data_IF_684031609344
#
_entry.id   IF_684031609344
#
_cell.length_a   1.000
_cell.length_b   1.000
_cell.length_c   1.000
_cell.angle_alpha   90.00
_cell.angle_beta   90.00
_cell.angle_gamma   90.00
#
_symmetry.space_group_name_H-M   'P 1'
#
loop_
_entity.id
_entity.type
_entity.pdbx_description
1 polymer ?
#
# COMPACT_ATOMS: atom_id res chain seq x y z
N UNK A 1 -13.03 10.91 -31.84
CA UNK A 1 -13.02 9.90 -30.17
C UNK A 1 -14.47 10.54 -29.62
N UNK A 2 -15.00 9.27 -29.27
CA UNK A 2 -16.19 9.03 -28.54
C UNK A 2 -15.58 9.55 -27.53
N UNK A 3 -15.65 10.96 -26.92
CA UNK A 3 -15.24 11.50 -25.56
C UNK A 3 -15.96 10.81 -24.34
N UNK A 4 -16.88 10.27 -24.55
CA UNK A 4 -18.37 9.71 -23.56
C UNK A 4 -16.87 8.59 -22.62
N UNK A 5 -16.16 7.87 -23.19
CA UNK A 5 -15.20 6.92 -21.83
C UNK A 5 -14.11 8.01 -21.03
N UNK A 6 -13.52 9.11 -21.84
CA UNK A 6 -12.74 9.97 -20.35
C UNK A 6 -14.01 10.81 -20.22
N UNK A 7 -15.03 11.58 -20.67
CA UNK A 7 -16.03 12.44 -19.74
C UNK A 7 -16.33 11.27 -18.83
N UNK A 8 -16.51 10.08 -18.78
CA UNK A 8 -17.16 8.99 -17.94
C UNK A 8 -16.44 8.68 -16.95
N UNK A 9 -15.07 8.52 -17.14
CA UNK A 9 -13.79 8.37 -16.06
C UNK A 9 -13.45 9.92 -15.06
N UNK A 10 -13.44 10.89 -15.71
CA UNK A 10 -13.31 12.19 -15.35
C UNK A 10 -14.84 12.43 -14.10
N UNK A 11 -15.99 11.94 -14.85
CA UNK A 11 -17.22 12.47 -13.90
C UNK A 11 -16.84 11.58 -12.62
N UNK A 12 -16.95 10.46 -13.19
CA UNK A 12 -16.76 8.93 -11.86
C UNK A 12 -15.36 9.82 -10.22
N UNK A 13 -14.66 10.00 -11.22
CA UNK A 13 -13.64 10.71 -10.73
C UNK A 13 -14.13 11.83 -9.90
N UNK A 14 -13.95 12.96 -10.36
CA UNK A 14 -14.20 14.44 -9.93
C UNK A 14 -15.86 14.13 -8.84
N UNK A 15 -17.11 13.18 -9.52
CA UNK A 15 -18.18 13.33 -8.51
C UNK A 15 -17.73 12.17 -7.00
N UNK A 16 -16.75 11.47 -7.22
CA UNK A 16 -16.15 10.68 -6.03
C UNK A 16 -15.44 11.44 -4.99
N UNK A 17 -14.93 12.56 -5.50
CA UNK A 17 -14.02 13.36 -4.50
C UNK A 17 -14.85 14.73 -3.72
N UNK A 18 -16.23 15.08 -4.50
CA UNK A 18 -16.83 15.96 -3.82
C UNK A 18 -17.24 15.74 -2.75
N UNK A 19 -17.86 14.21 -2.54
CA UNK A 19 -18.32 13.94 -1.75
C UNK A 19 -17.80 13.91 -0.20
N UNK A 20 -16.48 13.68 -0.59
CA UNK A 20 -15.33 13.60 0.97
C UNK A 20 -15.41 14.54 1.71
N UNK A 21 -15.18 16.06 1.40
CA UNK A 21 -15.08 17.12 1.65
C UNK A 21 -15.59 17.38 3.38
N UNK A 22 -15.13 16.88 4.49
CA UNK A 22 -15.88 17.00 5.73
C UNK A 22 -14.10 16.96 6.35
N UNK A 23 -13.54 17.39 6.89
CA UNK A 23 -12.53 17.22 7.56
C UNK A 23 -12.89 16.77 8.87
N UNK A 24 -13.14 15.95 10.02
CA UNK A 24 -12.66 15.56 10.82
C UNK A 24 -11.71 15.65 11.50
N UNK A 25 -11.77 16.11 13.16
CA UNK A 25 -10.72 16.29 13.82
C UNK A 25 -10.77 15.56 14.85
N UNK A 26 -10.32 13.67 14.97
CA UNK A 26 -10.78 13.22 15.94
C UNK A 26 -9.34 12.86 16.68
N UNK A 27 -8.68 13.91 17.78
CA UNK A 27 -7.99 13.41 18.89
C UNK A 27 -8.61 12.01 19.79
N UNK A 28 -9.39 11.89 19.89
CA UNK A 28 -9.96 11.28 21.09
C UNK A 28 -9.92 9.48 20.30
N UNK A 29 -9.95 8.72 21.40
CA UNK A 29 -10.09 7.40 20.88
C UNK A 29 -11.26 7.36 20.78
N UNK A 30 -11.33 6.05 19.36
CA UNK A 30 -12.71 5.70 18.61
C UNK A 30 -13.88 4.99 19.38
N UNK A 31 -15.04 4.87 19.78
CA UNK A 31 -15.82 3.92 20.12
C UNK A 31 -16.29 2.66 19.47
N UNK A 32 -16.76 1.84 19.97
CA UNK A 32 -17.52 0.46 19.88
C UNK A 32 -18.44 -0.39 21.01
N UNK A 33 -18.62 -0.87 20.86
CA UNK A 33 -19.68 -1.68 21.72
C UNK A 33 -19.40 -3.17 21.67
N UNK A 34 -19.17 -4.17 22.82
CA UNK A 34 -19.15 -5.18 22.98
C UNK A 34 -20.31 -5.72 22.90
N UNK A 35 -20.97 -6.35 22.21
CA UNK A 35 -22.53 -7.18 22.70
C UNK A 35 -21.63 -8.86 23.20
N UNK A 36 -22.84 -8.81 24.20
CA UNK A 36 -22.47 -9.88 24.85
C UNK A 36 -23.70 -10.79 25.28
N UNK A 37 -23.96 -12.11 24.53
CA UNK A 37 -25.07 -13.12 24.73
C UNK A 37 -26.35 -11.93 24.05
N UNK A 38 -26.25 -11.48 23.29
CA UNK A 38 -27.10 -10.70 22.36
C UNK A 38 -28.44 -9.70 23.54
N UNK A 39 -27.70 -9.51 24.77
CA UNK A 39 -28.54 -9.12 25.77
C UNK A 39 -28.08 -8.29 26.44
N UNK A 40 -27.00 -8.09 26.45
CA UNK A 40 -25.71 -6.91 27.27
C UNK A 40 -25.06 -5.88 25.93
N UNK A 41 -24.53 -4.86 26.37
CA UNK A 41 -24.38 -4.35 25.82
C UNK A 41 -22.75 -3.32 26.33
N UNK A 42 -21.40 -3.23 26.39
CA UNK A 42 -20.37 -2.69 26.99
C UNK A 42 -19.58 -1.54 26.01
N UNK A 43 -20.11 -0.28 26.38
CA UNK A 43 -19.43 0.18 25.36
C UNK A 43 -18.53 0.59 25.84
N UNK A 44 -17.04 0.39 24.62
CA UNK A 44 -15.69 0.54 24.94
C UNK A 44 -15.18 1.83 24.27
N UNK A 45 -14.31 2.05 24.27
CA UNK A 45 -12.90 3.04 23.73
C UNK A 45 -12.04 1.92 23.17
N UNK A 46 -11.79 2.28 22.00
CA UNK A 46 -10.62 1.54 21.34
C UNK A 46 -9.50 2.42 21.37
N UNK A 47 -8.28 1.51 21.57
CA UNK A 47 -6.95 1.65 21.31
C UNK A 47 -5.96 0.75 20.65
N UNK A 48 -5.30 1.33 20.02
CA UNK A 48 -4.07 0.44 18.85
C UNK A 48 -3.22 1.19 19.03
N UNK A 49 -1.88 0.52 19.02
CA UNK A 49 -0.28 1.37 18.82
C UNK A 49 0.57 -0.16 18.28
N UNK A 50 1.57 0.29 17.64
CA UNK A 50 2.54 -1.06 16.81
C UNK A 50 3.51 -0.25 17.62
N UNK A 51 3.64 0.69 18.65
CA UNK A 51 4.71 1.32 19.33
C UNK A 51 4.59 0.64 21.11
N UNK A 52 5.62 0.06 20.95
CA UNK A 52 5.68 -0.68 22.64
C UNK A 52 5.39 0.55 23.56
N UNK A 53 6.40 1.39 23.78
CA UNK A 53 5.99 2.29 24.83
C UNK A 53 5.03 3.40 24.99
N UNK A 54 4.10 3.83 23.85
CA UNK A 54 2.71 3.87 23.42
C UNK A 54 1.87 2.76 24.23
N UNK A 55 1.73 1.36 24.21
CA UNK A 55 1.29 0.36 24.57
C UNK A 55 1.42 0.48 26.04
N UNK A 56 2.35 0.46 26.46
CA UNK A 56 2.84 0.16 27.59
C UNK A 56 2.13 1.44 28.80
N UNK A 57 2.76 2.97 28.41
CA UNK A 57 2.17 3.92 29.09
C UNK A 57 0.27 3.60 28.79
N UNK A 58 0.02 3.24 27.66
CA UNK A 58 -1.81 2.94 27.51
C UNK A 58 -1.90 2.61 29.04
N UNK A 59 -1.54 1.18 29.40
CA UNK A 59 -1.66 0.36 30.38
C UNK A 59 -2.05 1.31 31.98
N UNK A 60 -1.44 2.56 31.98
CA UNK A 60 -1.74 3.38 33.30
C UNK A 60 -2.47 4.39 32.94
N UNK A 61 -3.49 4.60 32.19
CA UNK A 61 -4.53 5.60 31.58
C UNK A 61 -5.57 5.20 32.41
N UNK A 62 -6.27 6.11 32.99
CA UNK A 62 -7.56 5.72 33.96
C UNK A 62 -8.42 5.70 32.50
N UNK A 63 -8.70 4.90 31.90
CA UNK A 63 -10.04 4.87 30.72
C UNK A 63 -11.05 3.53 31.23
N UNK A 64 -12.04 4.55 31.86
CA UNK A 64 -13.54 3.23 31.91
C UNK A 64 -13.70 2.91 30.68
N UNK A 65 -13.66 1.19 30.69
CA UNK A 65 -14.23 0.68 29.50
C UNK A 65 -13.59 0.61 28.34
N UNK A 66 -12.18 0.00 28.61
CA UNK A 66 -11.70 0.27 27.17
C UNK A 66 -10.86 -1.15 27.05
N UNK A 67 -11.56 -0.87 25.02
CA UNK A 67 -10.62 -2.09 24.77
C UNK A 67 -9.23 -2.15 23.51
N UNK A 68 -8.37 -2.89 24.35
CA UNK A 68 -6.74 -2.78 23.28
C UNK A 68 -6.69 -3.36 22.24
N UNK A 69 -6.80 -3.33 20.69
CA UNK A 69 -6.67 -4.36 19.90
C UNK A 69 -4.65 -4.48 19.79
N UNK A 70 -4.39 -6.28 20.00
CA UNK A 70 -3.24 -6.07 19.91
C UNK A 70 -2.91 -6.44 18.37
N UNK A 71 -1.79 -6.01 17.78
CA UNK A 71 -1.08 -6.32 16.41
C UNK A 71 -0.24 -7.50 16.54
N UNK A 72 0.49 -7.75 15.41
CA UNK A 72 1.59 -8.64 15.30
C UNK A 72 2.50 -8.47 15.92
N UNK A 73 2.98 -6.93 15.88
CA UNK A 73 4.35 -6.39 16.62
C UNK A 73 4.33 -6.72 18.39
N UNK A 74 3.00 -6.36 18.56
CA UNK A 74 2.38 -6.85 20.39
C UNK A 74 2.81 -8.09 20.99
N UNK A 75 2.83 -9.13 19.93
CA UNK A 75 3.00 -10.68 20.94
C UNK A 75 3.30 -11.36 19.61
N UNK A 76 4.18 -11.10 18.35
CA UNK A 76 5.01 -11.68 17.61
C UNK A 76 6.76 -11.28 18.08
N UNK A 77 7.27 -11.82 18.73
CA UNK A 77 8.32 -11.84 18.86
C UNK A 77 9.63 -11.83 17.92
N UNK A 78 10.47 -11.13 17.47
CA UNK A 78 11.34 -11.20 16.35
C UNK A 78 12.93 -11.34 17.08
N UNK A 79 13.17 -11.31 18.44
CA UNK A 79 14.50 -12.30 18.82
C UNK A 79 13.97 -12.39 20.74
N UNK A 80 14.83 -12.80 21.21
CA UNK A 80 14.87 -13.15 23.05
C UNK A 80 14.37 -12.22 23.30
N UNK A 81 15.31 -10.57 22.99
CA UNK A 81 15.24 -9.19 23.63
C UNK A 81 13.75 -8.55 23.28
N UNK A 82 12.97 -9.11 22.40
CA UNK A 82 11.96 -8.38 22.10
C UNK A 82 11.04 -9.30 22.90
N UNK A 83 10.53 -10.39 22.57
CA UNK A 83 10.27 -11.71 23.46
C UNK A 83 10.24 -10.89 24.91
N UNK A 84 11.36 -10.74 25.93
CA UNK A 84 11.13 -9.92 27.23
C UNK A 84 10.52 -8.64 27.14
N UNK A 85 10.53 -7.55 26.34
CA UNK A 85 9.78 -6.56 26.20
C UNK A 85 8.02 -6.37 26.12
N UNK A 86 7.97 -7.63 25.37
CA UNK A 86 6.44 -7.92 25.40
C UNK A 86 5.93 -8.11 26.30
N UNK A 87 6.79 -9.36 27.34
CA UNK A 87 6.57 -9.79 28.56
C UNK A 87 6.03 -8.90 29.50
N UNK A 88 7.08 -8.01 29.51
CA UNK A 88 7.09 -6.27 30.74
C UNK A 88 5.98 -5.35 30.30
N UNK A 89 5.30 -5.77 29.51
CA UNK A 89 4.17 -4.75 28.81
C UNK A 89 3.06 -5.32 29.36
N UNK A 90 2.90 -6.79 28.99
CA UNK A 90 1.13 -7.85 29.18
C UNK A 90 1.63 -7.87 30.71
N UNK A 91 2.31 -8.08 31.11
CA UNK A 91 2.75 -8.19 32.97
C UNK A 91 2.18 -6.20 33.79
N UNK A 92 2.54 -5.84 32.60
CA UNK A 92 2.11 -3.95 33.35
C UNK A 92 0.19 -4.05 33.26
N UNK A 93 -0.15 -4.70 32.13
CA UNK A 93 -1.85 -4.88 31.80
C UNK A 93 -2.32 -5.66 32.93
N UNK A 94 -1.39 -6.66 33.39
CA UNK A 94 -2.41 -7.77 34.04
C UNK A 94 -2.25 -7.05 35.75
N UNK A 95 -1.15 -6.32 36.22
CA UNK A 95 -1.25 -5.59 37.08
C UNK A 95 -2.39 -4.68 37.40
N UNK A 96 -2.52 -3.99 36.25
CA UNK A 96 -3.72 -2.79 35.94
C UNK A 96 -5.15 -3.68 35.03
N UNK A 97 -5.06 -5.46 36.17
CA UNK A 97 -6.73 -5.77 36.05
C UNK A 97 -6.92 -5.91 34.33
N UNK A 98 -6.51 -5.59 33.44
CA UNK A 98 -6.97 -6.03 32.41
C UNK A 98 -7.04 -7.55 32.04
N UNK A 99 -8.26 -7.63 31.25
CA UNK A 99 -8.63 -9.14 30.74
C UNK A 99 -8.06 -9.47 29.51
N UNK A 100 -7.47 -10.93 29.36
CA UNK A 100 -6.78 -11.22 28.27
C UNK A 100 -7.91 -11.56 27.58
N UNK A 101 -7.67 -11.57 25.98
CA UNK A 101 -9.04 -12.45 25.79
C UNK A 101 -8.11 -12.44 24.23
N UNK A 102 -8.90 -13.75 23.42
CA UNK A 102 -8.52 -14.41 22.20
C UNK A 102 -9.11 -13.65 21.27
N UNK A 103 -9.13 -14.40 19.80
CA UNK A 103 -10.00 -13.42 18.60
C UNK A 103 -11.22 -12.98 19.05
N UNK A 104 -11.81 -14.41 19.13
CA UNK A 104 -13.30 -14.62 19.53
C UNK A 104 -13.71 -14.23 20.99
N UNK A 105 -12.92 -13.16 21.63
CA UNK A 105 -12.89 -12.70 23.37
C UNK A 105 -13.08 -13.61 23.74
N UNK A 106 -12.44 -14.60 24.00
CA UNK A 106 -12.40 -15.85 24.88
C UNK A 106 -11.39 -15.50 25.60
N UNK A 107 -11.98 -15.21 27.09
CA UNK A 107 -10.52 -15.03 28.39
C UNK A 107 -9.62 -16.31 28.03
N UNK A 108 -8.34 -15.66 28.36
CA UNK A 108 -6.94 -16.38 28.35
C UNK A 108 -6.82 -16.57 29.75
N UNK A 109 -5.69 -17.22 29.91
CA UNK A 109 -4.98 -17.29 31.39
C UNK A 109 -3.80 -16.39 31.06
N UNK A 110 -3.34 -15.31 31.81
CA UNK A 110 -1.98 -14.10 31.67
C UNK A 110 -0.57 -15.00 31.80
N UNK A 111 -0.66 -16.03 31.69
CA UNK A 111 1.06 -17.03 31.40
C UNK A 111 2.07 -16.32 30.20
N UNK A 112 2.61 -15.71 30.38
CA UNK A 112 3.54 -15.33 29.48
C UNK A 112 4.45 -16.28 28.82
N UNK A 113 4.34 -16.99 28.23
CA UNK A 113 5.33 -17.99 27.18
C UNK A 113 4.58 -17.43 26.33
N UNK A 114 5.73 -17.76 25.47
CA UNK A 114 5.72 -17.29 23.50
C UNK A 114 4.71 -17.78 22.94
N UNK A 115 4.61 -19.34 23.01
CA UNK A 115 3.23 -20.09 22.12
C UNK A 115 2.14 -19.41 23.38
N UNK A 116 1.71 -18.72 24.10
CA UNK A 116 0.70 -18.21 24.45
C UNK A 116 0.73 -16.59 24.58
N UNK A 117 1.10 -16.41 24.21
CA UNK A 117 1.05 -14.35 23.69
C UNK A 117 0.39 -14.22 22.20
N UNK A 118 1.42 -15.56 21.53
CA UNK A 118 0.17 -15.58 20.61
C UNK A 118 -0.81 -15.57 20.37
N UNK A 119 -1.79 -16.28 20.99
CA UNK A 119 -3.32 -16.29 21.30
C UNK A 119 -4.08 -15.16 21.66
N UNK A 120 -3.21 -14.35 22.33
CA UNK A 120 -3.66 -13.21 22.63
C UNK A 120 -4.37 -12.25 21.55
N UNK A 121 -5.40 -11.44 21.33
CA UNK A 121 -5.87 -10.24 20.41
C UNK A 121 -6.66 -9.26 21.10
N UNK A 122 -6.85 -9.33 21.98
CA UNK A 122 -7.46 -7.67 22.80
C UNK A 122 -6.92 -8.22 24.18
N UNK A 123 -7.34 -6.57 25.14
CA UNK A 123 -6.88 -6.32 26.25
C UNK A 123 -8.34 -5.76 26.95
N UNK A 124 -8.71 -6.03 27.83
CA UNK A 124 -10.56 -5.23 27.98
C UNK A 124 -10.15 -5.06 29.45
N UNK A 125 -10.27 -3.38 29.61
CA UNK A 125 -10.71 -3.06 30.78
C UNK A 125 -12.26 -2.64 31.12
N UNK A 126 -13.12 -3.26 32.15
CA UNK A 126 -14.10 -3.57 32.27
C UNK A 126 -14.81 -3.87 33.20
N UNK A 127 -15.90 -3.41 33.77
CA UNK A 127 -16.52 -3.58 34.96
C UNK A 127 -16.81 -5.00 35.28
N UNK A 128 -17.69 -5.35 33.80
CA UNK A 128 -18.23 -6.72 33.32
C UNK A 128 -16.52 -7.56 32.92
N UNK A 129 -16.57 -8.55 34.13
CA UNK A 129 -15.84 -10.04 33.51
C UNK A 129 -16.43 -10.60 32.72
N UNK A 130 -15.95 -10.87 31.38
CA UNK A 130 -16.09 -12.14 30.11
C UNK A 130 -16.02 -13.67 30.67
N UNK A 131 -16.70 -14.25 30.95
CA UNK A 131 -16.71 -15.65 30.75
C UNK A 131 -16.91 -16.43 29.84
N UNK A 132 -15.76 -17.83 29.05
CA UNK A 132 -15.60 -18.53 28.37
C UNK A 132 -16.38 -19.38 27.78
N UNK A 133 -18.14 -19.04 28.42
CA UNK A 133 -19.52 -19.47 27.67
C UNK A 133 -19.97 -18.37 27.11
N UNK A 134 -19.32 -16.61 27.59
CA UNK A 134 -19.94 -15.67 26.78
C UNK A 134 -20.01 -15.84 25.45
N UNK A 135 -20.85 -15.62 24.91
CA UNK A 135 -20.80 -14.95 23.00
C UNK A 135 -20.80 -13.30 23.05
N UNK A 136 -19.68 -12.78 22.36
CA UNK A 136 -19.22 -11.88 22.46
C UNK A 136 -18.47 -11.37 21.30
N UNK A 137 -18.99 -10.36 20.71
CA UNK A 137 -18.89 -9.56 19.45
C UNK A 137 -18.80 -8.02 19.32
N UNK A 138 -17.65 -7.57 19.22
CA UNK A 138 -17.58 -6.16 19.13
C UNK A 138 -17.96 -5.40 17.64
N UNK A 139 -19.51 -4.19 17.90
CA UNK A 139 -19.67 -3.55 16.76
C UNK A 139 -19.22 -2.19 17.02
N UNK A 140 -18.79 -1.98 15.60
CA UNK A 140 -18.36 -0.52 15.43
C UNK A 140 -19.20 0.14 13.98
N UNK A 141 -19.43 1.21 14.03
CA UNK A 141 -19.66 2.00 12.82
C UNK A 141 -18.66 2.12 11.39
N UNK A 142 -17.51 1.67 11.94
CA UNK A 142 -16.58 1.91 10.50
C UNK A 142 -15.95 -0.01 11.04
N UNK A 143 -15.22 -0.26 9.97
CA UNK A 143 -14.45 -1.10 9.06
C UNK A 143 -13.27 -1.44 10.74
N UNK A 144 -13.24 -2.43 10.93
CA UNK A 144 -11.35 -2.80 11.46
C UNK A 144 -11.02 -3.56 10.35
N UNK A 145 -9.52 -2.80 9.94
CA UNK A 145 -9.02 -3.80 9.05
C UNK A 145 -7.33 -4.26 9.49
N UNK A 146 -7.50 -5.08 10.22
CA UNK A 146 -6.06 -5.86 10.59
C UNK A 146 -5.69 -7.39 10.61
N UNK A 147 -5.31 -7.35 8.97
CA UNK A 147 -5.04 -8.75 8.10
C UNK A 147 -3.70 -9.32 9.18
N UNK A 148 -3.45 -10.15 8.83
CA UNK A 148 -2.16 -10.91 9.10
C UNK A 148 -1.47 -10.47 8.11
N UNK A 149 0.14 -10.75 8.00
CA UNK A 149 1.07 -9.35 7.26
C UNK A 149 1.37 -10.36 6.10
N UNK A 150 0.96 -12.09 6.12
CA UNK A 150 1.05 -12.85 5.29
C UNK A 150 0.88 -14.53 5.55
N UNK A 151 1.25 -15.42 4.66
CA UNK A 151 1.05 -16.89 4.63
C UNK A 151 2.31 -17.52 4.78
N UNK A 152 2.25 -18.49 5.93
CA UNK A 152 3.38 -19.10 6.47
C UNK A 152 3.79 -20.05 5.54
N UNK A 153 4.87 -20.32 5.41
CA UNK A 153 5.40 -21.52 4.20
C UNK A 153 6.37 -22.43 5.24
N UNK A 154 6.13 -22.86 5.62
CA UNK A 154 7.42 -23.76 6.81
C UNK A 154 8.21 -22.31 7.31
N UNK A 155 9.58 -22.22 7.37
CA UNK A 155 10.33 -21.39 7.80
C UNK A 155 10.18 -19.84 6.78
N UNK A 156 9.79 -19.46 5.62
CA UNK A 156 9.35 -18.48 5.20
C UNK A 156 7.99 -18.09 5.24
N UNK A 157 7.99 -16.76 5.79
CA UNK A 157 6.43 -16.12 5.23
C UNK A 157 6.77 -15.28 3.89
N UNK A 158 5.02 -15.77 3.22
CA UNK A 158 5.05 -14.93 1.77
C UNK A 158 4.59 -13.61 2.23
N UNK A 159 4.76 -12.64 2.58
CA UNK A 159 3.82 -11.45 2.86
C UNK A 159 3.13 -10.77 1.51
N UNK A 160 1.66 -10.40 1.94
CA UNK A 160 0.85 -10.15 0.99
C UNK A 160 1.52 -8.99 -0.19
N UNK A 161 2.03 -8.12 1.01
CA UNK A 161 3.00 -7.17 -0.05
C UNK A 161 3.65 -7.46 -1.25
N UNK A 162 4.53 -8.39 -1.01
CA UNK A 162 5.27 -9.49 -2.23
C UNK A 162 4.39 -10.42 -2.94
N UNK A 163 3.60 -10.69 -2.26
CA UNK A 163 2.42 -11.27 -3.36
C UNK A 163 1.85 -10.27 -4.71
N UNK A 164 1.63 -9.01 -4.41
CA UNK A 164 1.38 -8.43 -5.02
C UNK A 164 2.09 -7.99 -6.18
N UNK A 165 3.15 -7.77 -5.56
CA UNK A 165 4.13 -7.73 -6.92
C UNK A 165 3.89 -9.08 -7.74
N UNK A 166 4.29 -10.09 -7.12
CA UNK A 166 3.98 -11.53 -7.93
C UNK A 166 3.05 -10.93 -8.98
N UNK A 167 2.05 -10.96 -8.76
CA UNK A 167 0.48 -10.34 -9.48
C UNK A 167 1.03 -9.42 -10.29
N UNK A 168 1.59 -7.64 -9.86
CA UNK A 168 1.76 -7.16 -10.67
C UNK A 168 2.68 -7.63 -11.90
N UNK A 169 3.80 -8.22 -11.75
CA UNK A 169 5.16 -8.67 -12.48
C UNK A 169 4.54 -9.91 -13.22
N UNK A 170 3.66 -10.87 -12.98
CA UNK A 170 3.33 -12.26 -13.40
C UNK A 170 1.84 -11.69 -14.66
N UNK A 171 1.28 -11.01 -14.23
CA UNK A 171 0.19 -10.73 -15.19
C UNK A 171 0.85 -9.65 -15.79
N UNK A 172 1.49 -8.70 -15.88
CA UNK A 172 2.36 -7.93 -16.62
C UNK A 172 3.08 -8.22 -17.75
N UNK A 173 3.90 -9.79 -17.33
CA UNK A 173 4.48 -10.44 -18.30
C UNK A 173 3.03 -11.21 -19.42
N UNK A 174 2.18 -11.58 -18.79
CA UNK A 174 1.10 -12.44 -19.29
C UNK A 174 0.37 -11.28 -20.74
N UNK A 175 0.04 -9.98 -19.77
CA UNK A 175 -0.66 -8.89 -20.97
C UNK A 175 0.74 -8.73 -21.68
N UNK A 176 1.92 -7.94 -21.66
CA UNK A 176 2.89 -7.81 -22.53
C UNK A 176 3.05 -8.77 -23.63
N UNK A 177 3.39 -10.21 -23.36
CA UNK A 177 3.37 -10.86 -23.92
C UNK A 177 2.33 -10.98 -25.12
N UNK A 178 0.96 -10.62 -24.83
CA UNK A 178 -0.43 -10.49 -25.91
C UNK A 178 -0.24 -9.15 -26.69
N UNK A 179 0.45 -8.10 -26.35
CA UNK A 179 0.98 -7.19 -26.98
C UNK A 179 1.92 -7.40 -27.71
N UNK A 180 2.99 -8.08 -27.42
CA UNK A 180 3.71 -8.51 -28.59
C UNK A 180 3.37 -9.23 -29.91
N UNK A 181 2.71 -10.18 -29.46
CA UNK A 181 1.49 -10.87 -30.30
C UNK A 181 0.84 -10.06 -30.86
N UNK A 182 -0.03 -9.32 -30.77
CA UNK A 182 -0.77 -7.84 -31.82
C UNK A 182 -0.12 -7.27 -31.99
N UNK A 183 0.83 -6.39 -31.45
CA UNK A 183 2.24 -6.18 -32.89
C UNK A 183 2.88 -6.49 -33.15
N UNK A 184 2.64 -8.25 -33.61
CA UNK A 184 3.80 -8.91 -34.36
C UNK A 184 5.41 -8.80 -33.98
N UNK A 185 5.61 -8.46 -33.12
CA UNK A 185 6.95 -8.37 -32.24
C UNK A 185 7.40 -10.01 -31.80
N UNK A 186 8.60 -10.37 -31.95
CA UNK A 186 9.25 -11.58 -31.75
C UNK A 186 9.19 -11.64 -30.31
N UNK A 187 8.95 -12.55 -29.65
CA UNK A 187 8.64 -13.06 -28.05
C UNK A 187 9.96 -13.55 -27.97
N UNK A 188 11.44 -13.46 -28.49
CA UNK A 188 12.46 -13.30 -27.86
C UNK A 188 13.19 -11.86 -27.33
N UNK A 189 12.29 -10.87 -27.72
CA UNK A 189 12.34 -9.12 -26.94
C UNK A 189 11.29 -9.32 -25.94
N UNK A 190 10.74 -10.13 -25.09
CA UNK A 190 10.05 -10.50 -23.89
C UNK A 190 10.53 -10.49 -22.93
N UNK A 191 11.26 -11.53 -22.77
CA UNK A 191 12.66 -11.99 -21.40
C UNK A 191 13.16 -10.98 -21.07
N UNK A 192 14.35 -10.55 -22.50
CA UNK A 192 14.73 -9.14 -21.55
C UNK A 192 14.04 -8.12 -21.31
N UNK A 193 13.24 -7.38 -21.50
CA UNK A 193 12.13 -6.66 -21.66
C UNK A 193 11.77 -6.55 -19.71
N UNK A 194 11.36 -7.90 -19.71
CA UNK A 194 10.68 -8.56 -18.23
C UNK A 194 11.95 -8.40 -17.38
N UNK A 195 13.16 -8.79 -17.66
CA UNK A 195 14.31 -8.92 -16.56
C UNK A 195 14.99 -7.60 -16.49
N UNK A 196 14.67 -6.62 -17.81
CA UNK A 196 15.30 -5.19 -17.19
C UNK A 196 14.56 -4.36 -16.73
N UNK A 197 12.78 -4.63 -16.59
CA UNK A 197 12.17 -3.84 -15.79
C UNK A 197 12.37 -4.32 -14.39
N UNK A 198 12.39 -5.51 -14.61
CA UNK A 198 12.39 -6.42 -12.77
C UNK A 198 13.81 -6.02 -12.17
N UNK A 199 15.09 -5.92 -12.83
CA UNK A 199 15.89 -5.75 -11.82
C UNK A 199 16.05 -4.01 -11.99
N UNK A 200 15.26 -2.99 -13.40
CA UNK A 200 15.66 -1.94 -12.45
C UNK A 200 14.74 -1.40 -11.51
N UNK A 201 13.47 -2.23 -11.55
CA UNK A 201 12.47 -1.87 -10.06
C UNK A 201 13.10 -2.21 -8.87
N UNK A 202 13.27 -3.64 -8.47
CA UNK A 202 14.03 -4.32 -7.11
C UNK A 202 15.30 -3.06 -7.14
N UNK A 203 16.47 -3.63 -7.65
CA UNK A 203 17.53 -3.01 -7.34
C UNK A 203 17.44 -1.25 -7.52
N UNK A 204 16.74 -0.74 -8.41
CA UNK A 204 16.99 0.80 -8.12
C UNK A 204 15.40 1.50 -6.99
N UNK A 205 14.91 0.39 -6.32
CA UNK A 205 14.33 0.56 -5.18
C UNK A 205 14.89 0.47 -4.06
N UNK A 206 15.82 -0.02 -4.10
CA UNK A 206 16.90 -0.63 -3.24
C UNK A 206 18.14 0.82 -2.65
N UNK A 207 18.83 0.75 -3.84
CA UNK A 207 19.73 1.89 -4.14
C UNK A 207 19.29 3.01 -3.98
N UNK A 208 18.21 3.31 -4.48
CA UNK A 208 17.17 4.65 -4.38
C UNK A 208 17.16 4.75 -2.59
N UNK A 209 16.69 3.85 -1.26
CA UNK A 209 16.70 3.71 -0.53
C UNK A 209 17.55 4.06 0.11
N UNK A 210 18.80 2.83 -0.31
CA UNK A 210 20.09 2.93 0.74
C UNK A 210 20.71 4.21 0.34
N UNK A 211 21.00 5.24 -0.95
CA UNK A 211 22.17 6.01 -1.16
C UNK A 211 20.88 7.65 -0.45
N UNK A 212 19.63 7.96 -0.36
CA UNK A 212 18.83 8.28 0.71
C UNK A 212 18.34 8.45 1.59
N UNK A 213 17.92 7.80 2.10
CA UNK A 213 18.26 7.45 3.75
C UNK A 213 18.89 6.93 4.63
N UNK A 214 19.52 5.62 4.14
CA UNK A 214 20.49 4.58 4.88
C UNK A 214 21.52 4.55 3.93
N UNK A 215 22.83 5.16 3.86
CA UNK A 215 24.00 5.75 3.22
C UNK A 215 24.99 4.69 4.01
N UNK A 216 24.74 3.97 4.95
CA UNK A 216 25.74 3.73 6.35
C UNK A 216 25.49 2.45 6.08
N UNK A 217 24.41 1.63 5.32
CA UNK A 217 24.40 0.03 4.77
C UNK A 217 25.23 0.22 3.97
N UNK A 218 26.04 1.14 2.80
CA UNK A 218 27.39 0.48 2.10
C UNK A 218 28.70 0.24 2.97
N UNK A 219 28.82 1.09 3.97
CA UNK A 219 29.93 0.24 5.21
C UNK A 219 29.45 -0.80 6.26
N UNK A 220 28.20 -0.71 6.52
CA UNK A 220 28.01 -1.83 7.46
C UNK A 220 27.53 -3.17 7.22
N UNK A 221 26.88 -3.42 5.91
CA UNK A 221 26.31 -4.12 5.74
C UNK A 221 25.85 -4.64 4.19
N UNK A 222 27.63 -4.17 3.56
CA UNK A 222 27.35 -4.07 1.88
C UNK A 222 26.56 -5.06 1.19
N UNK A 223 26.74 -6.19 1.62
CA UNK A 223 26.12 -7.18 0.45
C UNK A 223 24.10 -7.02 0.31
N UNK A 224 24.07 -6.48 2.12
CA UNK A 224 22.10 -6.45 2.12
C UNK A 224 22.19 -5.30 1.33
N UNK A 225 22.73 -4.44 0.65
CA UNK A 225 22.35 -3.78 -0.59
C UNK A 225 21.98 -3.78 -1.32
N UNK A 226 22.38 -5.67 -2.06
CA UNK A 226 22.19 -6.02 -3.26
C UNK A 226 21.36 -7.35 -3.54
N UNK A 227 21.65 -7.78 -1.99
CA UNK A 227 21.46 -9.00 -1.73
C UNK A 227 20.06 -8.98 -0.73
N UNK A 228 18.84 -9.95 -1.09
CA UNK A 228 17.83 -9.98 0.27
C UNK A 228 18.28 -10.98 1.44
N UNK A 229 19.75 -10.34 2.17
CA UNK A 229 20.66 -10.80 2.87
C UNK A 229 20.61 -9.96 3.86
N UNK A 230 21.10 -9.79 5.27
CA UNK A 230 21.95 -9.20 6.48
C UNK A 230 22.56 -9.69 6.46
N UNK A 231 24.13 -9.44 6.78
CA UNK A 231 25.57 -9.97 6.97
C UNK A 231 25.63 -9.95 8.42
N UNK A 232 24.69 -8.66 9.17
CA UNK A 232 25.07 -7.96 10.80
C UNK A 232 24.93 -9.89 11.22
N UNK A 233 25.76 -9.91 12.36
CA UNK A 233 25.67 -11.36 13.26
C UNK A 233 25.17 -12.24 12.77
N UNK A 234 25.58 -12.31 11.44
CA UNK A 234 25.27 -14.09 10.75
C UNK A 234 24.54 -14.01 9.18
N UNK A 235 23.84 -14.68 8.44
CA UNK A 235 23.63 -14.94 7.66
C UNK A 235 22.05 -14.67 7.88
N UNK A 236 21.42 -14.00 7.76
CA UNK A 236 19.98 -13.95 7.61
C UNK A 236 19.03 -13.86 6.69
N UNK A 237 18.22 -14.30 6.50
CA UNK A 237 17.51 -14.01 4.92
C UNK A 237 16.32 -12.45 5.87
N UNK A 238 16.20 -11.64 5.01
CA UNK A 238 15.78 -10.32 5.27
C UNK A 238 14.86 -9.84 4.30
N UNK A 239 14.56 -10.74 3.00
CA UNK A 239 14.76 -9.52 1.85
C UNK A 239 14.80 -8.26 1.75
N UNK A 240 14.22 -8.00 0.85
CA UNK A 240 14.40 -6.34 0.26
C UNK A 240 13.67 -5.46 1.45
N UNK A 241 13.88 -5.16 2.40
CA UNK A 241 13.08 -4.30 3.46
C UNK A 241 13.79 -2.61 2.85
N UNK A 242 12.74 -1.94 2.97
CA UNK A 242 13.33 -0.05 2.23
C UNK A 242 13.91 -0.19 0.78
N UNK A 243 12.27 -0.03 0.21
CA UNK A 243 12.56 0.15 -1.26
C UNK A 243 11.97 1.89 -1.65
N UNK A 244 12.64 2.74 -1.95
CA UNK A 244 12.17 3.79 -2.63
C UNK A 244 11.98 3.53 -4.15
N UNK A 245 10.46 4.61 -4.01
CA UNK A 245 10.08 4.33 -5.49
C UNK A 245 10.53 5.74 -6.47
N UNK A 246 11.06 6.37 -5.70
CA UNK A 246 11.57 7.40 -6.65
C UNK A 246 13.59 6.69 -7.37
N UNK A 247 13.77 6.03 -6.75
CA UNK A 247 15.20 4.86 -7.27
C UNK A 247 14.50 4.27 -7.93
N UNK A 248 13.50 3.15 -7.80
CA UNK A 248 12.77 2.37 -8.90
C UNK A 248 12.57 3.41 -10.74
N UNK A 249 12.27 4.91 -10.18
CA UNK A 249 11.39 5.42 -11.59
C UNK A 249 13.05 5.81 -12.36
N UNK A 250 13.92 5.72 -11.63
CA UNK A 250 15.11 6.66 -12.50
C UNK A 250 15.74 5.37 -12.82
N UNK A 251 16.10 4.49 -12.11
CA UNK A 251 16.25 2.60 -12.87
C UNK A 251 15.25 2.54 -13.59
N UNK A 252 14.06 2.43 -13.93
CA UNK A 252 13.33 2.10 -14.78
C UNK A 252 13.54 2.97 -15.62
N UNK A 253 13.81 4.23 -16.31
CA UNK A 253 14.07 5.49 -17.28
C UNK A 253 14.92 4.35 -18.12
N UNK A 254 16.46 4.11 -17.16
CA UNK A 254 17.75 3.77 -17.55
C UNK A 254 17.45 1.92 -18.32
N UNK A 255 17.01 1.55 -17.67
CA UNK A 255 16.43 0.13 -18.14
C UNK A 255 15.84 0.02 -19.75
N UNK A 256 14.97 1.01 -19.26
CA UNK A 256 13.82 0.98 -20.44
C UNK A 256 14.64 1.35 -22.09
N UNK A 257 15.25 3.16 -21.34
CA UNK A 257 15.78 3.14 -23.13
C UNK A 257 16.91 2.18 -23.30
N UNK A 258 17.80 1.83 -22.45
CA UNK A 258 18.77 0.54 -22.67
C UNK A 258 18.40 -0.52 -23.71
N UNK A 259 17.26 -1.24 -22.87
CA UNK A 259 16.08 -2.28 -23.82
C UNK A 259 16.06 -1.40 -25.32
N UNK A 260 15.29 -0.57 -25.34
CA UNK A 260 14.54 0.30 -26.57
C UNK A 260 15.82 0.59 -27.61
N UNK A 261 17.38 0.81 -27.36
CA UNK A 261 18.13 1.48 -28.08
C UNK A 261 19.04 -0.29 -27.92
N UNK A 262 18.98 -0.93 -27.46
CA UNK A 262 20.55 -1.73 -27.77
C UNK A 262 19.56 -3.22 -27.83
N UNK A 263 18.57 -3.43 -27.33
CA UNK A 263 17.74 -4.51 -27.63
C UNK A 263 16.87 -4.78 -29.22
N UNK A 264 15.43 -3.97 -28.54
CA UNK A 264 14.72 -4.15 -29.51
C UNK A 264 14.64 -2.99 -30.34
N UNK A 265 15.71 -2.51 -30.65
CA UNK A 265 16.09 -1.37 -31.30
C UNK A 265 14.57 -0.94 -31.87
N UNK A 266 13.78 0.26 -31.30
CA UNK A 266 12.43 0.53 -31.37
C UNK A 266 12.55 1.74 -30.76
N UNK A 267 11.71 2.85 -31.27
CA UNK A 267 11.14 4.36 -30.37
C UNK A 267 11.35 4.14 -28.83
N UNK A 268 11.74 4.74 -28.17
CA UNK A 268 11.93 4.55 -26.62
C UNK A 268 10.34 4.87 -26.70
N UNK A 269 9.51 5.56 -27.08
CA UNK A 269 8.32 5.85 -26.70
C UNK A 269 7.26 5.05 -27.15
N UNK A 270 7.65 3.81 -28.20
CA UNK A 270 7.02 2.40 -28.22
C UNK A 270 6.76 1.72 -27.37
N UNK A 271 7.84 1.57 -26.34
CA UNK A 271 8.09 0.92 -25.59
C UNK A 271 7.30 1.64 -24.28
N UNK A 272 7.53 2.57 -23.81
CA UNK A 272 6.79 3.43 -22.71
C UNK A 272 5.23 3.04 -23.14
N UNK A 273 4.67 3.26 -24.24
CA UNK A 273 3.42 3.08 -24.64
C UNK A 273 2.80 2.03 -24.00
N UNK A 274 3.76 1.19 -24.38
CA UNK A 274 3.33 -0.55 -24.10
C UNK A 274 3.38 -0.83 -22.04
N UNK A 275 4.40 -0.68 -21.61
CA UNK A 275 4.86 -0.76 -20.47
C UNK A 275 3.97 0.02 -19.60
N UNK A 276 3.41 1.24 -20.05
CA UNK A 276 2.38 2.25 -19.46
C UNK A 276 0.68 1.72 -18.83
N UNK A 277 0.47 0.67 -20.17
CA UNK A 277 -0.15 -0.30 -19.52
C UNK A 277 -0.19 -1.16 -18.68
N UNK A 278 0.79 -1.74 -18.69
CA UNK A 278 0.85 -2.96 -18.02
C UNK A 278 1.50 -2.25 -15.96
N UNK A 279 2.12 -1.10 -16.30
CA UNK A 279 2.55 -0.67 -14.81
C UNK A 279 1.30 0.38 -14.15
N UNK A 280 0.05 0.56 -15.29
CA UNK A 280 -0.82 0.75 -14.53
C UNK A 280 -1.81 -0.08 -13.66
N UNK A 281 -1.82 -1.36 -13.96
CA UNK A 281 -2.12 -2.42 -13.40
C UNK A 281 -1.53 -2.87 -12.11
N UNK A 282 0.27 -2.94 -12.61
CA UNK A 282 1.05 -2.62 -11.44
C UNK A 282 0.86 -2.09 -10.35
N UNK A 283 0.43 -1.04 -10.47
CA UNK A 283 0.30 0.38 -9.53
C UNK A 283 -1.13 0.08 -8.83
N UNK A 284 -2.00 -0.24 -9.68
CA UNK A 284 -2.82 -0.81 -8.64
C UNK A 284 -2.72 -2.46 -7.57
N UNK A 285 -1.99 -3.20 -7.98
CA UNK A 285 -1.64 -4.40 -7.41
C UNK A 285 -0.75 -4.07 -5.86
N UNK A 286 0.34 -3.00 -6.29
CA UNK A 286 0.93 -2.15 -5.33
C UNK A 286 0.49 -1.40 -4.30
N UNK A 287 -0.40 -0.92 -4.57
CA UNK A 287 -1.58 0.35 -3.97
C UNK A 287 -2.68 -0.71 -3.05
N UNK A 288 -3.39 -2.27 -3.31
CA UNK A 288 -3.74 -3.12 -2.81
C UNK A 288 -2.59 -3.61 -1.59
N UNK A 289 -1.43 -4.03 -2.02
CA UNK A 289 -0.09 -3.92 -1.09
C UNK A 289 -0.50 -3.57 -0.04
N UNK A 290 -0.51 -1.71 -0.22
CA UNK A 290 0.20 -0.62 0.69
C UNK A 290 -1.38 -0.95 1.34
N UNK A 291 -2.54 -1.34 1.06
CA UNK A 291 -3.69 -1.16 2.15
C UNK A 291 -3.01 -2.42 3.39
N UNK A 292 -2.57 -3.63 3.03
CA UNK A 292 -2.51 -5.12 3.90
C UNK A 292 -1.90 -4.68 4.12
N UNK A 293 -0.89 -3.58 4.39
CA UNK A 293 0.88 -3.51 5.14
C UNK A 293 -0.26 -2.35 5.94
N UNK A 294 -1.23 -1.40 5.87
CA UNK A 294 -1.85 -0.50 6.72
C UNK A 294 -0.73 0.90 6.52
N UNK A 295 -0.19 1.05 5.51
CA UNK A 295 0.42 1.74 4.97
C UNK A 295 -0.37 3.06 3.49
N UNK A 296 0.06 4.47 3.91
CA UNK A 296 -0.40 5.19 3.27
C UNK A 296 -1.76 5.64 3.24
N UNK A 297 -2.23 5.77 4.23
CA UNK A 297 -3.74 5.74 4.70
C UNK A 297 -4.28 7.46 4.26
N UNK A 298 -5.56 7.22 4.90
CA UNK A 298 -5.81 8.71 4.79
C UNK A 298 -5.94 9.37 5.76
N UNK A 299 -6.78 10.49 5.87
CA UNK A 299 -7.25 11.54 6.35
C UNK A 299 -7.79 11.27 7.51
N UNK A 300 -7.90 11.41 8.91
CA UNK A 300 -9.60 10.99 9.71
C UNK A 300 -10.83 11.29 9.15
N UNK A 301 -11.98 10.54 8.81
CA UNK A 301 -13.05 10.60 8.68
C UNK A 301 -14.40 10.02 9.33
N UNK A 302 -15.82 10.78 9.71
CA UNK A 302 -16.32 10.08 10.22
C UNK A 302 -16.61 8.55 10.30
N UNK A 303 -16.57 8.18 11.98
CA UNK A 303 -17.01 6.55 11.70
C UNK A 303 -18.07 5.94 11.02
N UNK A 304 -19.36 6.88 10.53
CA UNK A 304 -20.46 6.67 10.29
C UNK A 304 -20.19 6.19 8.42
N UNK A 305 -19.27 6.94 8.23
CA UNK A 305 -18.84 6.87 6.58
C UNK A 305 -18.94 4.86 6.09
N UNK A 306 -18.92 4.87 4.77
CA UNK A 306 -19.28 3.62 4.14
C UNK A 306 -17.93 3.41 4.24
N UNK A 307 -17.13 4.41 3.80
CA UNK A 307 -15.18 4.02 3.64
C UNK A 307 -14.65 4.35 5.23
N UNK A 308 -14.85 4.38 6.38
CA UNK A 308 -14.29 4.54 7.20
C UNK A 308 -13.46 2.74 7.48
N UNK A 309 -12.02 2.99 7.95
CA UNK A 309 -11.33 1.85 8.35
C UNK A 309 -10.77 2.27 9.54
N UNK A 310 -10.42 1.71 10.37
CA UNK A 310 -9.54 1.54 11.22
C UNK A 310 -8.75 0.94 11.22
N UNK A 311 -6.98 1.01 10.93
CA UNK A 311 -6.17 0.42 11.32
C UNK A 311 -5.23 0.00 12.39
N UNK A 312 -5.19 -0.77 12.82
CA UNK A 312 -4.40 -1.26 14.12
C UNK A 312 -3.06 -1.59 13.82
N UNK A 313 -2.58 -1.45 12.61
CA UNK A 313 -1.24 -1.70 12.47
C UNK A 313 -0.39 -0.35 11.44
N UNK A 314 -1.58 0.75 11.72
CA UNK A 314 -1.11 1.90 11.30
C UNK A 314 0.42 2.41 11.88
N UNK A 315 1.16 2.79 11.27
CA UNK A 315 2.49 4.07 12.03
C UNK A 315 2.20 4.89 12.93
N UNK A 316 2.72 4.93 13.70
CA UNK A 316 2.69 5.59 15.09
C UNK A 316 2.66 7.08 14.64
N UNK A 317 3.82 7.76 13.30
CA UNK A 317 3.50 8.82 12.86
C UNK A 317 2.29 9.23 12.38
N UNK A 318 1.26 8.64 12.08
CA UNK A 318 -0.15 9.17 12.03
C UNK A 318 -1.04 9.50 13.01
N UNK A 319 -0.06 8.87 14.66
CA UNK A 319 -0.63 9.54 15.67
C UNK A 319 -1.73 7.83 16.26
N UNK A 320 -2.88 8.86 17.10
CA UNK A 320 -3.97 8.03 17.57
C UNK A 320 -4.90 7.10 16.38
N UNK A 321 -4.89 6.05 16.61
CA UNK A 321 -5.65 4.99 15.90
C UNK A 321 -7.14 4.83 15.94
N UNK A 322 -7.25 5.43 14.80
CA UNK A 322 -8.87 5.87 14.47
C UNK A 322 -9.14 5.81 13.09
N UNK A 323 -10.49 6.04 12.64
CA UNK A 323 -10.98 5.50 11.67
C UNK A 323 -10.54 6.19 10.55
N UNK A 324 -10.05 6.04 9.61
CA UNK A 324 -9.46 7.02 8.34
C UNK A 324 -10.01 6.53 6.61
N UNK A 325 -9.79 6.98 5.67
CA UNK A 325 -10.30 6.44 4.52
C UNK A 325 -9.04 5.49 4.06
N UNK A 326 -9.33 4.94 3.22
CA UNK A 326 -8.62 4.05 2.65
C UNK A 326 -8.04 4.69 1.53
N UNK A 327 -7.51 5.10 1.21
CA UNK A 327 -6.67 6.07 0.55
C UNK A 327 -6.15 5.43 -0.65
N UNK A 328 -5.59 4.07 -0.56
CA UNK A 328 -5.08 3.14 -0.79
C UNK A 328 -5.81 2.75 -2.13
N UNK A 329 -7.22 1.99 -0.91
CA UNK A 329 -8.09 1.53 -2.64
C UNK A 329 -8.45 2.16 -3.38
N UNK A 330 -8.62 3.59 -3.04
CA UNK A 330 -9.06 4.94 -4.04
C UNK A 330 -7.85 4.55 -5.36
N UNK A 331 -6.46 5.14 -4.87
CA UNK A 331 -5.12 5.14 -6.02
C UNK A 331 -5.51 4.02 -6.76
N UNK A 332 -6.04 2.45 -6.01
CA UNK A 332 -5.85 1.60 -6.53
C UNK A 332 -7.03 1.36 -7.70
N UNK A 333 -8.17 1.58 -7.24
CA UNK A 333 -9.20 1.55 -8.22
C UNK A 333 -8.73 2.19 -9.11
N UNK A 334 -8.22 3.88 -8.96
CA UNK A 334 -8.18 4.88 -9.76
C UNK A 334 -7.54 3.81 -11.27
N UNK A 335 -6.19 3.58 -10.88
CA UNK A 335 -5.12 3.17 -11.89
C UNK A 335 -5.60 1.59 -12.41
N UNK A 336 -6.81 0.75 -12.10
CA UNK A 336 -7.34 -0.22 -12.62
C UNK A 336 -8.23 0.24 -13.63
N UNK A 337 -9.27 1.20 -13.09
CA UNK A 337 -9.65 2.32 -14.47
C UNK A 337 -8.79 2.72 -15.05
N UNK A 338 -7.36 3.10 -15.09
CA UNK A 338 -6.55 3.50 -16.17
C UNK A 338 -6.21 2.51 -16.82
N UNK A 339 -5.56 1.13 -16.54
CA UNK A 339 -5.22 -0.06 -17.16
C UNK A 339 -6.71 -0.21 -18.18
N UNK A 340 -7.54 -0.23 -17.58
CA UNK A 340 -8.83 -0.91 -18.70
C UNK A 340 -8.95 0.13 -19.42
N UNK A 341 -9.08 1.22 -19.07
CA UNK A 341 -9.00 2.41 -20.22
C UNK A 341 -8.06 2.38 -21.48
N UNK A 342 -6.32 2.41 -21.20
CA UNK A 342 -5.40 2.14 -21.98
C UNK A 342 -5.46 0.82 -22.63
N UNK A 343 -5.55 -0.60 -21.93
CA UNK A 343 -6.02 -1.32 -22.63
C UNK A 343 -7.54 -1.22 -23.79
N UNK A 344 -8.29 -0.53 -23.83
CA UNK A 344 -9.22 -0.39 -24.59
C UNK A 344 -9.17 0.78 -25.36
N UNK A 345 -8.36 1.36 -25.16
CA UNK A 345 -7.89 2.30 -26.42
C UNK A 345 -6.42 1.31 -26.85
N UNK A 346 -5.59 0.98 -26.78
CA UNK A 346 -4.93 0.18 -27.50
C UNK A 346 -5.45 -1.01 -28.15
N UNK A 347 -6.56 -1.49 -27.28
CA UNK A 347 -6.98 -2.57 -28.60
C UNK A 347 -8.24 -1.90 -29.72
N UNK A 348 -8.40 -1.22 -29.78
CA UNK A 348 -10.01 -0.63 -30.32
C UNK A 348 -9.08 0.63 -30.94
N UNK A 349 -8.64 0.96 -30.64
CA UNK A 349 -8.34 2.48 -31.62
C UNK A 349 -7.21 2.40 -32.12
N UNK A 350 -6.34 3.32 -33.26
CA UNK A 350 -5.37 3.37 -33.68
C UNK A 350 -4.51 3.74 -32.63
N UNK A 351 -4.41 4.31 -31.75
CA UNK A 351 -3.79 5.06 -30.75
C UNK A 351 -2.31 4.09 -30.41
N UNK A 352 -2.52 2.78 -30.49
CA UNK A 352 -1.16 2.29 -30.93
C UNK A 352 -0.10 2.35 -31.39
N UNK A 353 -0.51 3.42 -32.39
CA UNK A 353 0.02 3.76 -33.58
C UNK A 353 0.65 5.00 -33.60
N UNK A 354 0.29 5.81 -32.40
CA UNK A 354 0.56 7.02 -32.21
C UNK A 354 1.93 6.86 -30.95
N UNK A 355 3.09 7.02 -31.57
CA UNK A 355 4.18 6.38 -30.37
C UNK A 355 4.27 7.67 -29.32
N UNK A 356 3.99 7.22 -27.96
CA UNK A 356 3.94 8.20 -27.01
C UNK A 356 2.82 8.42 -26.49
N UNK A 357 1.54 8.62 -27.28
CA UNK A 357 -0.09 8.93 -27.12
C UNK A 357 -0.19 8.00 -25.61
N UNK A 358 -0.08 6.56 -25.53
CA UNK A 358 -0.48 6.55 -24.72
C UNK A 358 0.05 6.32 -23.47
N UNK A 359 1.63 6.48 -23.08
CA UNK A 359 2.22 6.92 -22.40
C UNK A 359 2.12 8.17 -21.69
N UNK A 360 1.89 9.33 -22.57
CA UNK A 360 1.57 10.63 -22.24
C UNK A 360 -0.11 10.60 -21.52
N UNK A 361 -0.93 9.69 -22.44
CA UNK A 361 -2.31 9.54 -21.43
C UNK A 361 -2.54 8.80 -19.92
N UNK A 362 -1.65 8.10 -19.64
CA UNK A 362 -1.06 7.14 -18.79
C UNK A 362 -0.34 8.26 -17.40
N UNK A 363 0.45 9.26 -17.85
CA UNK A 363 1.44 10.01 -17.06
C UNK A 363 -0.10 10.92 -16.71
N UNK A 364 -0.60 11.57 -17.42
CA UNK A 364 -2.03 12.33 -17.13
C UNK A 364 -2.79 12.02 -16.21
N UNK A 365 -3.40 10.79 -16.49
CA UNK A 365 -4.44 10.25 -15.46
C UNK A 365 -3.69 9.77 -14.27
N UNK A 366 -2.77 9.12 -14.24
CA UNK A 366 -1.72 8.61 -12.79
C UNK A 366 -1.63 9.37 -11.77
N UNK A 367 -1.04 10.76 -12.34
CA UNK A 367 -0.70 11.67 -11.53
C UNK A 367 -2.34 12.50 -11.41
N UNK A 368 -2.77 12.74 -11.93
CA UNK A 368 -4.24 13.06 -11.81
C UNK A 368 -5.02 12.16 -10.62
N UNK A 369 -5.07 10.86 -10.37
CA UNK A 369 -5.40 10.69 -9.44
C UNK A 369 -4.87 10.39 -8.58
N UNK A 370 -3.30 10.64 -8.61
CA UNK A 370 -2.13 11.46 -7.30
C UNK A 370 -2.71 12.45 -6.58
N UNK A 371 -3.08 13.20 -7.71
CA UNK A 371 -3.08 14.57 -7.21
C UNK A 371 -4.88 14.78 -6.60
N UNK A 372 -5.72 14.13 -7.02
CA UNK A 372 -7.05 13.90 -6.00
C UNK A 372 -7.15 13.48 -5.13
N UNK A 373 -6.65 12.26 -4.77
CA UNK A 373 -6.68 11.31 -3.97
C UNK A 373 -5.87 11.90 -2.48
N UNK A 374 -4.31 12.45 -2.57
CA UNK A 374 -3.65 13.53 -2.10
C UNK A 374 -4.73 14.33 -1.28
N UNK A 375 -5.95 14.82 -1.57
CA UNK A 375 -6.63 15.68 -0.50
C UNK A 375 -7.30 14.35 0.46
N UNK A 376 -7.52 13.66 0.40
CA UNK A 376 -7.87 12.58 1.38
C UNK A 376 -6.84 11.88 1.87
N UNK A 377 -5.68 12.19 1.43
CA UNK A 377 -4.64 11.44 2.31
C UNK A 377 -3.61 11.97 3.32
N UNK A 378 -3.20 11.22 4.14
CA UNK A 378 -2.92 11.82 5.90
C UNK A 378 -0.48 12.08 5.23
N UNK A 379 -0.55 13.03 5.27
CA UNK A 379 1.25 13.39 4.92
C UNK A 379 2.01 12.10 5.61
N UNK A 380 2.85 12.23 4.63
CA UNK A 380 3.48 11.06 5.47
C UNK A 380 4.81 11.80 6.00
N UNK A 381 5.00 12.23 6.77
CA UNK A 381 6.06 12.96 7.65
C UNK A 381 5.71 14.55 7.05
N UNK A 382 6.36 15.12 7.60
CA UNK A 382 6.85 16.94 7.04
C UNK A 382 6.79 16.99 5.45
N UNK A 383 5.49 17.93 5.39
CA UNK A 383 4.79 18.93 4.40
C UNK A 383 6.43 19.48 3.67
N UNK A 384 7.30 19.05 3.11
CA UNK A 384 8.67 19.97 2.42
C UNK A 384 7.65 21.25 1.47
N UNK A 385 6.97 21.18 0.52
CA UNK A 385 6.44 21.92 -0.43
C UNK A 385 4.84 22.44 0.00
N UNK A 386 4.65 23.52 0.60
CA UNK A 386 3.45 24.24 0.34
C UNK A 386 2.86 25.24 -0.82
N UNK A 387 2.04 25.22 -1.48
CA UNK A 387 2.37 26.29 -2.82
C UNK A 387 0.73 26.55 -3.02
N UNK A 388 -0.02 27.70 -3.27
CA UNK A 388 -1.26 28.07 -3.43
C UNK A 388 -2.25 27.30 -2.47
N UNK A 389 -1.67 26.44 -1.33
CA UNK A 389 -2.97 25.61 -0.65
C UNK A 389 -3.13 23.99 -1.21
N UNK A 390 -2.07 23.67 -1.62
CA UNK A 390 -1.72 22.55 -2.57
C UNK A 390 -0.54 22.29 -1.89
N UNK A 391 -1.03 20.87 -1.15
CA UNK A 391 0.64 20.07 -0.94
C UNK A 391 1.73 19.32 -1.41
N UNK A 392 2.92 18.81 -0.97
CA UNK A 392 4.12 17.87 -1.67
C UNK A 392 3.51 17.17 -2.80
N UNK A 393 2.40 16.35 -2.62
CA UNK A 393 2.35 15.33 -3.48
C UNK A 393 1.84 16.01 -4.44
N UNK A 394 0.45 17.00 -4.40
CA UNK A 394 -0.30 17.47 -5.40
C UNK A 394 0.73 18.82 -6.36
N UNK A 395 1.77 18.89 -5.79
CA UNK A 395 2.66 20.17 -6.28
C UNK A 395 3.12 19.00 -7.40
N UNK A 396 3.75 17.94 -6.58
CA UNK A 396 4.79 17.22 -7.52
C UNK A 396 4.01 16.36 -8.59
N UNK A 397 2.91 16.37 -8.33
CA UNK A 397 1.80 15.75 -9.58
C UNK A 397 1.54 16.63 -10.90
N UNK A 398 1.72 18.05 -10.54
CA UNK A 398 1.39 18.87 -11.80
C UNK A 398 2.50 18.88 -12.78
N UNK A 399 4.12 19.08 -12.65
CA UNK A 399 4.49 18.91 -13.78
C UNK A 399 4.46 17.36 -14.57
N UNK A 400 4.55 16.51 -13.48
CA UNK A 400 4.21 15.22 -14.31
C UNK A 400 2.77 15.23 -15.35
N UNK A 401 1.86 15.68 -15.11
CA UNK A 401 0.68 16.27 -16.13
C UNK A 401 1.15 16.77 -17.07
N UNK A 402 1.90 17.82 -16.91
CA UNK A 402 2.18 18.92 -18.35
C UNK A 402 2.89 18.05 -18.80
N UNK A 403 4.19 17.34 -18.61
CA UNK A 403 5.05 16.18 -19.27
C UNK A 403 3.86 15.16 -20.02
N UNK A 404 3.10 14.59 -19.34
CA UNK A 404 2.04 13.91 -20.52
C UNK A 404 1.64 14.52 -21.28
N UNK A 405 0.73 15.62 -21.50
CA UNK A 405 -0.04 16.82 -22.08
C UNK A 405 1.19 16.82 -23.34
N UNK A 406 2.48 17.29 -22.91
CA UNK A 406 3.42 17.74 -23.93
C UNK A 406 3.92 16.70 -24.93
N UNK A 407 3.92 15.27 -24.07
CA UNK A 407 4.44 13.98 -24.94
C UNK A 407 3.08 13.93 -25.88
N UNK A 408 1.84 13.54 -25.59
CA UNK A 408 0.81 13.43 -26.31
C UNK A 408 0.43 14.61 -27.18
N UNK A 409 1.26 15.76 -27.61
CA UNK A 409 0.95 16.96 -28.06
C UNK A 409 2.18 16.49 -29.58
N UNK A 410 3.58 15.99 -28.70
CA UNK A 410 4.46 15.78 -29.51
C UNK A 410 4.82 14.43 -30.55
N UNK A 411 3.98 13.34 -30.02
CA UNK A 411 3.42 12.03 -30.63
C UNK A 411 2.77 12.11 -32.00
N UNK A 412 2.01 13.26 -32.04
CA UNK A 412 1.50 13.38 -33.40
C UNK A 412 2.48 13.42 -35.12
N UNK A 413 3.67 13.62 -34.48
CA UNK A 413 4.79 13.20 -35.31
C UNK A 413 5.46 12.42 -35.29
N UNK A 414 4.94 11.42 -34.39
CA UNK A 414 5.39 10.04 -34.56
C UNK A 414 4.72 8.59 -34.81
N UNK A 415 3.80 8.88 -36.11
CA UNK A 415 2.78 7.78 -36.31
C UNK A 415 3.78 6.86 -37.29
N UNK A 416 3.78 5.41 -36.81
CA UNK A 416 3.66 3.89 -37.54
C UNK A 416 2.81 3.51 -38.43
N UNK A 417 3.16 3.00 -39.80
CA UNK A 417 2.56 2.48 -40.60
C UNK A 417 1.48 1.73 -40.00
N UNK A 418 0.52 1.98 -40.13
CA UNK A 418 -0.82 0.85 -39.97
C UNK A 418 -1.01 -0.28 -40.96
N UNK A 419 -0.13 -1.48 -40.65
CA UNK A 419 -0.17 -2.90 -41.36
C UNK A 419 -1.84 -2.64 -41.65
N UNK A 420 -2.14 -2.56 -43.07
CA UNK A 420 -3.48 -3.54 -43.90
C UNK A 420 -3.62 -4.63 -43.53
N UNK A 421 -4.58 -4.52 -42.27
CA UNK A 421 -4.85 -5.77 -41.60
C UNK A 421 -5.84 -6.53 -42.92
N UNK A 422 -5.14 -7.53 -43.73
CA UNK A 422 -5.52 -8.28 -44.66
C UNK A 422 -6.87 -8.93 -43.80
N UNK A 423 -8.24 -8.90 -44.29
CA UNK A 423 -9.12 -9.47 -43.48
C UNK A 423 -8.79 -10.99 -42.45
#
# INVERSE_FOLDING_TARGET
MNNIFLRFFLILFAGVFQLFSSQISANDLSAGTLKVNNSESIPVKIFASQRTDELANQAFKNISNELIILNEDNIKPESAEHLASIQDILETFKVNKFQFLDKNFKPQEPVFEQKNIENFKYLLKSDKVLKPTDNTELETEFKIWNPKKGISLGPVMLHFYSLMFIFAFGLGYVIMAKIFKIDNVDEKFLEPLFTWTLIGTILGARLGHVIFYQPELFREDFLSVFLPISTRGGLHFTGFSGLASHGATIALIFTTLYYSFKIIKKNPFWVYDRIGIVVALGGAFVRIGNFFNSEIIGKPVDPSSPFAILFPQQSSEYGVTIPRYPSQLFEAVGYFCLFVLLWFLYRKTDKKYQQGWLFGLFFIILWAVRFFVEFLKEPQGDEFIQFAGLNTGQVLSIPFMISGFLIMIYSKKFKLPKEETTA
#
